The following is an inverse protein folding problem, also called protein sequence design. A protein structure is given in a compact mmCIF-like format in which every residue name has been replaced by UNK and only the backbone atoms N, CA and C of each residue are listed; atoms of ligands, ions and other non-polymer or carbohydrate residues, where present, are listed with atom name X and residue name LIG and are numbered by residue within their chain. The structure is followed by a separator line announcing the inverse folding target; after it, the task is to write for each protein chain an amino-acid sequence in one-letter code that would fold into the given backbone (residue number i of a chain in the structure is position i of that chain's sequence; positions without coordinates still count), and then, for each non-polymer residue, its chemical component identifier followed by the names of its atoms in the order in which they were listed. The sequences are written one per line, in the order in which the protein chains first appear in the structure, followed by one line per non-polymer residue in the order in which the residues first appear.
data_IF_587738798575
#
_entry.id   IF_587738798575
#
_cell.length_a   1.000
_cell.length_b   1.000
_cell.length_c   1.000
_cell.angle_alpha   90.00
_cell.angle_beta   90.00
_cell.angle_gamma   90.00
#
_symmetry.space_group_name_H-M   'P 1'
#
loop_
_entity.id
_entity.type
_entity.pdbx_description
1 polymer ?
#
# COMPACT_ATOMS: atom_id res chain seq x y z
N UNK A 1 -22.92 5.60 -11.16
CA UNK A 1 -21.97 4.76 -10.61
C UNK A 1 -21.70 4.37 -9.33
N UNK A 2 -22.23 3.31 -9.33
CA UNK A 2 -22.70 1.91 -8.01
C UNK A 2 -21.93 1.87 -6.87
N UNK A 3 -22.73 2.44 -5.96
CA UNK A 3 -22.39 2.07 -4.70
C UNK A 3 -22.69 0.32 -4.49
N UNK A 4 -21.63 -0.61 -5.06
CA UNK A 4 -21.60 -1.55 -4.23
C UNK A 4 -21.32 -2.03 -3.24
N UNK A 5 -22.36 -1.83 -2.62
CA UNK A 5 -22.19 -2.29 -0.97
C UNK A 5 -21.47 -3.64 -0.42
N UNK A 6 -19.87 -3.47 -0.96
CA UNK A 6 -18.99 -4.81 -0.78
C UNK A 6 -19.39 -5.03 0.52
N UNK A 7 -20.09 -6.49 0.58
CA UNK A 7 -20.30 -6.73 1.91
C UNK A 7 -19.42 -6.95 3.17
N UNK A 8 -19.09 -7.41 4.33
CA UNK A 8 -18.09 -7.82 5.12
C UNK A 8 -17.30 -8.72 4.55
N UNK A 9 -16.38 -8.37 4.25
CA UNK A 9 -15.22 -8.66 3.85
C UNK A 9 -14.65 -9.97 4.35
N UNK A 10 -14.75 -11.54 3.49
CA UNK A 10 -14.09 -12.63 4.67
C UNK A 10 -12.91 -12.10 4.98
N UNK A 11 -12.47 -12.15 6.65
CA UNK A 11 -10.80 -12.24 7.11
C UNK A 11 -10.37 -13.65 7.33
N UNK A 12 -9.47 -13.48 7.10
CA UNK A 12 -9.12 -15.03 7.97
C UNK A 12 -8.82 -15.17 9.69
N UNK A 13 -8.28 -13.85 10.10
CA UNK A 13 -8.11 -13.75 11.23
C UNK A 13 -8.78 -11.96 11.57
N UNK A 14 -9.33 -11.95 12.40
CA UNK A 14 -9.92 -10.76 12.98
C UNK A 14 -8.21 -10.09 13.34
N UNK A 15 -8.54 -8.93 13.47
CA UNK A 15 -7.04 -8.34 14.32
C UNK A 15 -7.17 -8.41 15.55
N UNK A 16 -8.11 -8.41 16.60
CA UNK A 16 -8.28 -9.07 17.89
C UNK A 16 -7.31 -9.98 18.15
N UNK A 17 -7.66 -11.15 17.09
CA UNK A 17 -7.33 -12.53 17.32
C UNK A 17 -5.20 -12.43 16.88
N UNK A 18 -5.23 -11.44 15.84
CA UNK A 18 -3.53 -11.14 15.07
C UNK A 18 -2.88 -10.63 16.68
N UNK A 19 -3.54 -9.65 17.11
CA UNK A 19 -2.92 -9.04 18.40
C UNK A 19 -2.79 -9.91 19.48
N UNK A 20 -4.01 -10.85 19.80
CA UNK A 20 -3.54 -11.69 21.04
C UNK A 20 -2.36 -12.65 21.02
N UNK A 21 -2.31 -13.28 19.50
CA UNK A 21 -1.09 -14.08 19.68
C UNK A 21 -0.22 -13.28 19.58
N UNK A 22 -0.01 -12.24 18.91
CA UNK A 22 1.44 -11.22 19.35
C UNK A 22 1.71 -11.02 20.90
N UNK A 23 0.93 -10.63 21.92
CA UNK A 23 1.05 -10.44 23.55
C UNK A 23 0.61 -11.47 23.96
N UNK A 24 -0.19 -12.90 23.86
CA UNK A 24 -0.10 -13.92 24.63
C UNK A 24 1.60 -14.47 25.27
N UNK A 25 2.55 -14.03 25.13
CA UNK A 25 3.65 -13.76 25.73
C UNK A 25 4.02 -13.03 26.81
N UNK A 26 3.46 -11.83 26.99
CA UNK A 26 3.84 -10.84 27.95
C UNK A 26 2.49 -11.50 29.37
N UNK A 27 3.44 -12.06 29.81
CA UNK A 27 2.83 -13.35 30.91
C UNK A 27 2.10 -12.34 32.28
N UNK A 28 1.60 -11.17 31.82
CA UNK A 28 0.88 -10.19 32.88
C UNK A 28 0.54 -9.28 32.76
N UNK A 29 0.38 -8.74 31.14
CA UNK A 29 -0.80 -7.67 31.08
C UNK A 29 -2.24 -7.95 30.20
N UNK A 30 -2.89 -7.55 30.71
CA UNK A 30 -4.46 -8.04 30.39
C UNK A 30 -4.43 -6.46 29.18
N UNK A 31 -3.68 -6.39 28.71
CA UNK A 31 -3.47 -4.59 27.64
C UNK A 31 -4.22 -5.14 26.37
N UNK A 32 -4.33 -6.22 25.81
CA UNK A 32 -4.20 -6.64 24.62
C UNK A 32 -5.20 -6.17 24.07
N UNK A 33 -6.65 -6.17 24.36
CA UNK A 33 -7.87 -5.64 23.83
C UNK A 33 -7.49 -3.70 23.72
N UNK A 34 -7.16 -3.40 24.92
CA UNK A 34 -6.24 -1.87 24.27
C UNK A 34 -5.31 -1.30 23.27
N UNK A 35 -4.17 -2.16 23.06
CA UNK A 35 -3.44 -2.50 22.03
C UNK A 35 -3.80 -2.39 21.24
N UNK A 36 -4.63 -3.61 21.19
CA UNK A 36 -5.64 -3.80 19.59
C UNK A 36 -6.47 -2.47 19.54
N UNK A 37 -7.19 -2.10 20.30
CA UNK A 37 -8.14 -0.73 20.20
C UNK A 37 -7.67 -0.08 19.55
N UNK A 38 -6.51 0.99 20.62
CA UNK A 38 -5.42 2.08 20.70
C UNK A 38 -4.76 1.87 18.95
N UNK A 39 -4.35 0.67 18.65
CA UNK A 39 -3.43 0.78 16.98
C UNK A 39 -4.90 0.91 15.80
N UNK A 40 -5.99 0.31 16.26
CA UNK A 40 -6.97 0.86 15.03
C UNK A 40 -7.34 2.42 14.73
N UNK A 41 -7.77 2.91 16.02
CA UNK A 41 -8.09 3.98 16.20
C UNK A 41 -6.74 5.33 15.71
N UNK A 42 -5.50 4.82 15.88
CA UNK A 42 -5.11 5.35 15.82
C UNK A 42 -4.33 5.15 14.19
N UNK A 43 -4.43 4.31 13.37
CA UNK A 43 -4.31 4.39 12.08
C UNK A 43 -5.68 5.00 11.37
N UNK A 44 -7.04 4.59 11.63
CA UNK A 44 -8.03 5.51 11.62
C UNK A 44 -7.87 7.00 11.77
N UNK A 45 -6.98 7.63 12.78
CA UNK A 45 -6.98 9.12 12.61
C UNK A 45 -6.04 9.46 11.85
N UNK A 46 -4.84 8.92 11.80
CA UNK A 46 -3.77 8.95 10.24
C UNK A 46 -4.42 9.52 9.08
N UNK A 47 -5.68 8.34 8.82
CA UNK A 47 -6.47 8.46 7.38
C UNK A 47 -7.22 9.67 7.29
N UNK A 48 -7.54 10.10 8.27
CA UNK A 48 -8.49 11.72 8.04
C UNK A 48 -8.22 12.40 7.26
N UNK A 49 -6.80 12.81 7.06
CA UNK A 49 -6.49 13.97 5.93
C UNK A 49 -5.26 13.27 4.83
N UNK A 50 -5.19 12.32 4.81
CA UNK A 50 -3.93 11.74 4.44
C UNK A 50 -3.69 11.46 2.88
N UNK A 51 -5.29 11.66 2.34
CA UNK A 51 -5.25 11.67 0.86
C UNK A 51 -4.60 13.32 0.25
N UNK A 52 -4.67 14.48 1.26
CA UNK A 52 -4.17 15.67 1.19
C UNK A 52 -2.44 15.47 1.39
N UNK A 53 -1.98 14.46 1.51
CA UNK A 53 -0.28 14.63 1.69
C UNK A 53 0.32 14.87 0.41
N UNK A 54 1.25 15.74 -0.10
CA UNK A 54 1.95 15.59 -1.08
C UNK A 54 2.47 14.85 -1.48
N UNK A 55 3.30 13.89 -0.66
CA UNK A 55 3.64 12.87 -0.69
C UNK A 55 3.33 11.52 -1.00
N UNK A 56 1.84 11.27 -0.28
CA UNK A 56 1.11 10.53 -0.18
C UNK A 56 0.18 10.52 -2.05
N UNK A 57 0.12 11.73 -2.40
CA UNK A 57 -0.28 11.95 -3.88
C UNK A 57 0.75 11.45 -4.59
N UNK A 58 2.26 12.25 -4.76
CA UNK A 58 3.31 11.93 -5.97
C UNK A 58 3.22 10.30 -5.75
N UNK A 59 3.36 9.30 -5.03
CA UNK A 59 3.88 8.16 -4.62
C UNK A 59 3.09 7.29 -5.40
N UNK A 60 1.52 7.83 -5.42
CA UNK A 60 0.25 6.86 -5.98
C UNK A 60 0.03 7.79 -7.29
N UNK A 61 0.65 8.88 -7.69
CA UNK A 61 0.61 9.49 -8.95
C UNK A 61 1.89 8.64 -10.19
N UNK A 62 3.10 8.22 -9.13
CA UNK A 62 4.50 7.64 -9.63
C UNK A 62 3.27 6.29 -10.52
N UNK A 63 2.92 5.62 -9.29
CA UNK A 63 1.96 4.18 -10.07
C UNK A 63 1.31 4.22 -10.83
N UNK A 64 0.37 5.34 -11.10
CA UNK A 64 -0.51 5.60 -12.36
C UNK A 64 0.27 6.50 -13.27
N UNK A 65 0.97 6.57 -13.47
CA UNK A 65 2.22 7.12 -14.86
C UNK A 65 3.03 5.83 -15.15
N UNK A 66 3.63 4.98 -14.47
CA UNK A 66 3.96 3.35 -14.62
C UNK A 66 3.08 2.83 -14.92
N UNK A 67 1.65 2.68 -14.88
CA UNK A 67 0.95 1.93 -15.29
C UNK A 67 0.60 2.15 -16.76
N UNK A 68 0.22 3.88 -17.03
CA UNK A 68 0.16 4.82 -18.34
C UNK A 68 1.15 4.46 -19.00
N UNK A 69 2.85 4.22 -18.92
CA UNK A 69 3.42 4.91 -19.36
C UNK A 69 3.73 3.28 -20.52
N UNK A 70 3.26 1.65 -19.70
CA UNK A 70 3.35 0.77 -20.45
C UNK A 70 2.60 0.59 -21.71
N UNK A 71 1.44 1.15 -21.85
CA UNK A 71 1.04 1.09 -23.19
C UNK A 71 1.43 2.67 -24.40
N UNK A 72 2.28 3.09 -23.47
CA UNK A 72 2.82 4.11 -24.89
C UNK A 72 3.59 3.19 -26.02
N UNK A 73 3.92 4.15 -27.17
CA UNK A 73 4.29 3.37 -27.74
C UNK A 73 5.93 3.85 -27.41
N UNK A 74 6.57 4.45 -26.52
CA UNK A 74 7.69 5.25 -26.01
C UNK A 74 7.82 5.30 -24.79
N UNK A 75 7.74 4.41 -23.55
CA UNK A 75 7.32 4.57 -22.47
C UNK A 75 7.79 4.95 -21.82
N UNK A 76 9.90 5.04 -21.92
CA UNK A 76 10.66 6.27 -21.54
C UNK A 76 10.35 7.20 -21.44
N UNK A 77 10.28 8.14 -23.22
CA UNK A 77 10.09 9.09 -23.38
C UNK A 77 8.74 9.83 -22.67
N UNK A 78 7.88 8.81 -22.89
CA UNK A 78 6.80 9.26 -21.75
C UNK A 78 6.81 9.54 -20.65
N UNK A 79 7.13 8.86 -19.86
CA UNK A 79 8.17 9.39 -18.39
C UNK A 79 8.83 10.52 -18.08
N UNK A 80 9.92 10.36 -19.07
CA UNK A 80 10.63 11.38 -18.83
C UNK A 80 10.11 12.74 -18.80
N UNK A 81 9.13 12.77 -20.49
CA UNK A 81 8.33 14.19 -20.21
C UNK A 81 6.87 14.32 -19.26
N UNK A 82 7.33 13.26 -18.13
CA UNK A 82 6.10 13.68 -17.10
C UNK A 82 6.89 13.36 -15.87
N UNK A 83 8.37 13.77 -16.13
CA UNK A 83 9.42 14.28 -15.20
C UNK A 83 9.72 13.15 -14.16
N UNK A 84 9.61 11.88 -14.63
CA UNK A 84 10.39 10.60 -14.08
C UNK A 84 11.33 9.89 -15.56
N UNK A 85 12.78 9.72 -14.98
CA UNK A 85 13.44 9.78 -15.80
C UNK A 85 14.20 8.38 -15.30
N UNK A 86 14.22 7.27 -16.11
CA UNK A 86 14.61 6.18 -15.74
C UNK A 86 15.68 5.86 -16.90
N UNK A 87 16.46 5.25 -16.90
CA UNK A 87 17.81 4.42 -17.75
C UNK A 87 17.54 3.75 -18.21
N UNK A 88 18.40 3.30 -19.15
CA UNK A 88 17.70 2.46 -20.73
C UNK A 88 17.77 0.83 -20.03
N UNK A 89 18.08 0.54 -18.73
CA UNK A 89 17.54 -0.54 -18.12
C UNK A 89 16.67 -0.25 -17.15
N UNK A 90 15.70 -1.26 -17.16
CA UNK A 90 14.00 -0.68 -15.89
C UNK A 90 14.42 -2.09 -15.18
N UNK A 91 14.76 -1.91 -14.19
CA UNK A 91 14.67 -2.98 -12.96
C UNK A 91 13.78 -2.50 -12.15
N UNK A 92 13.14 -3.13 -10.92
CA UNK A 92 12.52 -2.90 -10.21
C UNK A 92 13.44 -1.73 -9.27
N UNK A 93 14.75 -1.94 -8.94
CA UNK A 93 15.54 -0.63 -8.69
C UNK A 93 15.34 0.65 -8.94
N UNK A 94 15.58 0.65 -10.23
CA UNK A 94 15.65 1.89 -10.58
C UNK A 94 14.30 2.25 -10.45
N UNK A 95 13.17 1.78 -10.77
CA UNK A 95 12.24 2.33 -10.56
C UNK A 95 12.15 2.23 -9.02
N UNK A 96 12.29 2.03 -8.56
CA UNK A 96 12.66 2.26 -6.91
C UNK A 96 13.05 3.11 -6.51
N UNK A 97 14.35 3.50 -7.44
CA UNK A 97 15.14 5.03 -7.10
C UNK A 97 14.40 6.32 -7.75
N UNK A 98 13.67 6.18 -9.01
CA UNK A 98 13.06 7.49 -9.40
C UNK A 98 11.75 7.31 -8.96
N UNK A 99 11.11 6.76 -8.10
CA UNK A 99 9.89 7.10 -7.52
C UNK A 99 10.22 7.65 -6.26
N UNK A 100 11.56 7.31 -5.46
CA UNK A 100 11.93 7.79 -4.64
C UNK A 100 12.36 9.25 -4.87
N UNK A 101 13.33 10.00 -5.42
CA UNK A 101 13.42 11.05 -6.21
C UNK A 101 12.16 12.01 -6.78
N UNK A 102 11.53 11.34 -6.79
CA UNK A 102 10.06 11.81 -7.58
C UNK A 102 9.22 11.98 -6.43
N UNK A 103 8.85 11.49 -5.21
CA UNK A 103 8.28 11.60 -4.16
C UNK A 103 9.07 12.38 -3.29
N UNK A 104 10.55 12.40 -2.84
CA UNK A 104 11.08 13.66 -2.64
C UNK A 104 11.06 14.94 -2.92
N UNK A 105 10.81 15.20 -4.35
CA UNK A 105 10.55 16.25 -4.77
C UNK A 105 9.47 17.29 -4.74
N UNK A 106 8.16 16.23 -4.50
CA UNK A 106 6.77 17.28 -4.03
C UNK A 106 6.61 17.13 -2.57
N UNK A 107 7.30 16.29 -1.60
CA UNK A 107 6.71 15.99 -0.45
C UNK A 107 7.29 17.34 0.43
N UNK A 108 6.60 18.38 1.18
CA UNK A 108 6.66 19.32 1.93
C UNK A 108 6.93 18.05 3.39
N UNK A 109 6.19 16.57 3.60
CA UNK A 109 6.12 16.28 5.07
C UNK A 109 7.03 15.03 4.91
N UNK A 110 7.89 14.53 5.79
CA UNK A 110 9.18 13.41 6.00
C UNK A 110 8.13 12.16 6.42
N UNK A 111 7.20 12.26 7.23
CA UNK A 111 6.59 10.93 7.82
C UNK A 111 5.84 10.29 6.87
N UNK A 112 4.51 11.00 6.33
CA UNK A 112 3.62 10.32 5.78
C UNK A 112 4.48 9.84 4.22
N UNK A 113 5.05 11.18 3.84
CA UNK A 113 5.70 10.56 2.16
C UNK A 113 6.82 9.10 2.60
N UNK A 114 7.37 8.85 3.63
CA UNK A 114 8.43 7.61 3.95
C UNK A 114 7.44 7.12 4.06
N UNK A 115 5.97 6.57 4.62
CA UNK A 115 5.44 5.02 4.47
C UNK A 115 4.76 5.47 3.09
N UNK A 116 4.45 6.47 2.30
CA UNK A 116 3.67 5.93 1.09
C UNK A 116 5.00 5.71 -0.05
N UNK A 117 6.61 6.13 -0.29
CA UNK A 117 6.82 5.90 -0.85
C UNK A 117 7.64 4.36 -0.58
N UNK A 118 7.66 3.74 0.58
CA UNK A 118 8.07 2.40 0.60
C UNK A 118 7.46 1.64 0.28
N UNK A 119 5.60 2.00 1.15
CA UNK A 119 4.61 1.24 -0.12
C UNK A 119 4.62 1.19 -1.24
N UNK A 120 5.00 2.30 -1.72
CA UNK A 120 5.30 1.91 -3.48
C UNK A 120 6.03 0.98 -3.99
N UNK A 121 7.38 1.32 -3.13
CA UNK A 121 8.14 0.55 -3.58
C UNK A 121 8.11 -1.07 -3.49
N UNK A 122 8.01 -1.41 -2.67
CA UNK A 122 7.21 -2.62 -1.99
C UNK A 122 5.99 -3.40 -3.19
N UNK A 123 5.43 -2.53 -3.64
CA UNK A 123 4.40 -2.84 -4.21
C UNK A 123 4.88 -2.72 -5.94
N UNK A 124 6.18 -2.48 -6.23
CA UNK A 124 7.01 -2.54 -7.45
C UNK A 124 7.41 -3.66 -7.16
N UNK A 125 8.04 -3.95 -6.10
CA UNK A 125 8.59 -4.97 -6.44
C UNK A 125 8.00 -6.66 -6.19
N UNK A 126 7.24 -6.26 -5.08
CA UNK A 126 5.70 -7.78 -5.64
C UNK A 126 4.65 -7.53 -6.83
N UNK A 127 4.86 -6.62 -7.30
CA UNK A 127 4.19 -6.92 -8.81
C UNK A 127 5.16 -7.07 -9.93
N UNK A 128 6.40 -6.82 -9.86
CA UNK A 128 7.74 -7.79 -10.21
C UNK A 128 7.82 -8.91 -10.20
N UNK A 129 8.06 -9.32 -9.04
CA UNK A 129 8.09 -10.78 -8.78
C UNK A 129 6.98 -11.79 -9.39
N UNK A 130 5.89 -11.00 -9.12
CA UNK A 130 4.22 -11.98 -9.30
C UNK A 130 3.98 -11.90 -11.07
N UNK A 131 4.75 -10.78 -11.41
CA UNK A 131 4.75 -10.93 -13.36
C UNK A 131 5.77 -11.42 -13.78
N UNK A 132 6.75 -11.70 -13.66
CA UNK A 132 7.99 -11.67 -13.77
C UNK A 132 8.08 -13.56 -14.50
N UNK A 133 7.67 -13.52 -15.74
CA UNK A 133 8.02 -15.22 -16.07
C UNK A 133 9.11 -16.03 -15.85
N UNK A 134 9.29 -17.01 -15.44
CA UNK A 134 10.50 -17.57 -15.29
C UNK A 134 11.31 -18.27 -16.63
N UNK A 135 10.53 -18.77 -17.44
CA UNK A 135 10.52 -19.15 -19.06
C UNK A 135 11.20 -17.96 -19.50
N UNK A 136 11.05 -16.68 -19.67
CA UNK A 136 11.71 -15.59 -19.92
C UNK A 136 12.98 -15.26 -20.32
N UNK A 137 13.90 -15.54 -19.16
CA UNK A 137 14.81 -15.36 -18.91
C UNK A 137 16.00 -16.20 -19.30
N UNK A 138 15.72 -17.39 -19.99
CA UNK A 138 16.75 -18.44 -20.81
C UNK A 138 16.31 -17.68 -22.30
N UNK A 139 15.86 -17.20 -22.77
CA UNK A 139 16.44 -16.70 -24.16
C UNK A 139 16.22 -15.23 -24.55
N UNK A 140 16.44 -14.21 -23.84
CA UNK A 140 16.56 -12.93 -23.60
C UNK A 140 16.98 -11.86 -24.74
N UNK A 141 17.09 -12.09 -25.80
CA UNK A 141 17.57 -10.87 -26.96
C UNK A 141 16.78 -9.72 -26.56
N UNK A 142 16.66 -8.65 -27.17
CA UNK A 142 16.98 -7.20 -26.83
C UNK A 142 14.81 -7.22 -26.87
N UNK A 143 14.54 -7.44 -25.62
CA UNK A 143 13.17 -7.29 -25.01
C UNK A 143 12.74 -6.18 -24.64
N UNK A 144 11.39 -6.47 -24.56
CA UNK A 144 10.37 -4.84 -24.29
C UNK A 144 9.98 -4.98 -22.73
N UNK A 145 11.08 -4.29 -22.39
CA UNK A 145 11.66 -3.94 -20.36
C UNK A 145 10.12 -3.73 -19.87
N UNK A 146 9.27 -3.02 -20.72
CA UNK A 146 7.98 -3.00 -20.25
C UNK A 146 7.13 -3.71 -20.70
N UNK A 147 7.14 -5.04 -20.45
CA UNK A 147 6.22 -6.18 -20.50
C UNK A 147 5.85 -6.41 -19.62
N UNK A 148 6.52 -6.63 -18.66
CA UNK A 148 5.79 -6.89 -16.79
C UNK A 148 5.20 -5.64 -16.37
N UNK A 149 4.96 -4.44 -16.93
CA UNK A 149 4.09 -3.01 -16.38
C UNK A 149 2.96 -3.40 -17.51
N UNK A 150 2.92 -3.59 -19.02
CA UNK A 150 1.78 -3.49 -19.79
C UNK A 150 1.01 -4.64 -18.60
N UNK A 151 0.60 -5.34 -18.19
CA UNK A 151 -0.48 -5.98 -17.27
C UNK A 151 -1.05 -5.51 -16.12
N UNK A 152 -0.26 -3.91 -15.70
CA UNK A 152 -0.46 -2.87 -15.12
C UNK A 152 -1.70 -2.04 -16.31
N UNK A 153 -1.64 -1.89 -17.09
CA UNK A 153 -1.99 -1.02 -17.81
C UNK A 153 -3.54 -1.04 -18.29
N UNK A 154 -4.41 -1.79 -17.90
CA UNK A 154 -5.86 -2.12 -18.14
C UNK A 154 -6.52 -1.99 -16.82
N UNK A 155 -7.61 -1.65 -16.91
CA UNK A 155 -8.49 -1.65 -15.30
C UNK A 155 -8.32 -2.67 -14.17
N UNK A 156 -8.82 -3.95 -14.74
CA UNK A 156 -7.97 -5.25 -14.07
C UNK A 156 -6.41 -4.83 -13.27
N UNK A 157 -5.63 -4.81 -13.90
CA UNK A 157 -4.06 -4.55 -13.66
C UNK A 157 -4.23 -3.56 -12.56
N UNK A 158 -4.37 -2.85 -12.71
CA UNK A 158 -4.27 -1.65 -11.79
C UNK A 158 -5.27 -1.75 -10.47
N UNK A 159 -6.46 -2.43 -10.84
CA UNK A 159 -7.39 -2.73 -9.84
C UNK A 159 -6.25 -3.81 -8.80
N UNK A 160 -5.46 -4.50 -8.90
CA UNK A 160 -4.66 -5.35 -8.71
C UNK A 160 -3.11 -4.22 -8.08
N UNK A 161 -2.66 -4.12 -8.75
CA UNK A 161 -1.46 -2.58 -8.33
C UNK A 161 -1.74 -1.71 -7.26
N UNK A 162 -3.55 -1.34 -6.96
CA UNK A 162 -3.37 -0.53 -6.33
C UNK A 162 -4.04 -0.80 -5.12
N UNK A 163 -4.39 -2.54 -4.73
CA UNK A 163 -4.34 -3.08 -3.84
C UNK A 163 -3.42 -3.30 -3.26
N UNK A 164 -2.36 -3.81 -4.00
CA UNK A 164 -0.71 -4.00 -3.28
C UNK A 164 -0.72 -2.52 -2.65
N UNK A 165 -0.73 -1.57 -3.23
CA UNK A 165 -0.51 -0.52 -2.84
C UNK A 165 -0.38 -0.13 -1.51
N UNK A 166 -2.31 -0.48 -1.43
CA UNK A 166 -3.28 -0.08 -0.16
C UNK A 166 -2.99 -1.14 0.83
N UNK A 167 -2.61 -2.14 0.57
CA UNK A 167 -2.16 -3.66 1.16
C UNK A 167 -0.93 -2.62 2.07
N UNK A 168 0.31 -2.57 1.48
CA UNK A 168 1.51 -2.57 1.88
C UNK A 168 1.33 -1.10 3.01
N UNK A 169 0.86 -0.09 2.39
CA UNK A 169 0.26 1.41 2.88
C UNK A 169 -0.13 0.96 4.33
N UNK A 170 -1.39 0.18 4.30
CA UNK A 170 -2.61 -0.44 5.38
C UNK A 170 -1.28 -0.99 6.82
N UNK A 171 -0.76 -2.17 6.37
CA UNK A 171 0.46 -3.29 7.07
C UNK A 171 1.62 -2.24 7.61
N UNK A 172 2.18 -0.81 6.42
CA UNK A 172 3.14 -0.50 7.68
C UNK A 172 2.18 0.45 8.28
N UNK A 173 1.39 0.88 8.37
CA UNK A 173 0.49 2.05 9.35
C UNK A 173 0.00 0.92 10.83
N UNK A 174 -0.33 -0.29 10.87
CA UNK A 174 -0.80 -1.11 11.48
C UNK A 174 0.44 -1.53 12.22
N UNK A 175 1.46 -2.30 11.95
CA UNK A 175 2.94 -2.37 12.31
C UNK A 175 3.34 -0.47 13.39
N UNK A 176 3.56 0.09 12.37
CA UNK A 176 3.92 1.42 13.65
C UNK A 176 3.00 1.89 14.72
N UNK A 177 1.65 1.68 14.77
CA UNK A 177 0.85 1.91 16.15
C UNK A 177 1.09 0.62 16.85
N UNK A 178 1.17 -0.54 16.10
CA UNK A 178 1.06 -1.49 16.93
C UNK A 178 2.27 -1.58 18.05
N UNK A 179 3.42 -1.16 17.42
CA UNK A 179 4.82 -0.82 18.13
C UNK A 179 4.47 0.35 19.22
N UNK A 180 4.36 1.01 18.74
CA UNK A 180 3.70 2.77 19.73
C UNK A 180 2.36 2.23 20.45
N UNK A 181 1.42 1.64 20.38
CA UNK A 181 0.71 0.94 21.05
C UNK A 181 1.22 0.40 22.28
N UNK A 182 2.17 -0.73 21.56
CA UNK A 182 2.52 -1.54 23.11
C UNK A 182 3.57 -1.12 23.93
N UNK A 183 4.25 -0.05 23.02
CA UNK A 183 5.53 0.43 23.89
C UNK A 183 4.47 1.63 25.54
N UNK A 184 3.35 2.27 24.91
CA UNK A 184 2.98 2.90 25.93
C UNK A 184 2.60 2.14 26.99
N UNK A 185 2.27 1.01 26.35
CA UNK A 185 1.66 -0.46 27.81
C UNK A 185 2.37 -0.77 28.48
N UNK A 186 3.62 -1.13 28.04
CA UNK A 186 4.51 -1.95 28.14
C UNK A 186 5.62 -1.47 29.34
N UNK A 187 6.12 -1.65 31.07
CA UNK A 187 6.99 -1.04 31.76
C UNK A 187 8.17 -1.36 31.73
N UNK A 188 8.65 -2.43 30.78
CA UNK A 188 9.49 -3.15 30.97
C UNK A 188 10.67 -3.20 29.33
N UNK A 189 12.14 -3.00 29.65
CA UNK A 189 12.90 -3.41 28.74
C UNK A 189 12.50 -4.91 28.14
N UNK A 190 12.42 -5.56 28.64
CA UNK A 190 12.51 -6.93 28.35
C UNK A 190 11.14 -7.81 28.25
N UNK A 191 10.02 -7.27 28.70
CA UNK A 191 8.75 -7.26 27.86
C UNK A 191 8.59 -7.06 26.56
N UNK A 192 9.19 -5.52 26.19
CA UNK A 192 9.63 -4.61 24.82
C UNK A 192 9.89 -5.83 24.38
N UNK A 193 11.34 -6.18 24.72
CA UNK A 193 12.39 -7.20 23.87
C UNK A 193 11.64 -8.52 22.93
N UNK A 194 11.04 -9.01 24.04
CA UNK A 194 9.89 -9.85 23.65
C UNK A 194 9.00 -9.73 22.81
N UNK A 195 7.92 -8.65 22.89
CA UNK A 195 7.26 -8.14 22.15
C UNK A 195 7.73 -8.10 21.02
N UNK A 196 8.52 -7.80 20.34
CA UNK A 196 9.21 -7.19 19.16
C UNK A 196 9.70 -8.90 18.63
N UNK A 197 9.86 -9.16 19.02
CA UNK A 197 10.28 -10.70 18.70
C UNK A 197 9.31 -11.78 18.33
N UNK A 198 7.75 -11.44 18.87
CA UNK A 198 6.39 -11.90 19.16
C UNK A 198 5.62 -11.12 17.61
N UNK A 199 6.03 -9.88 17.47
CA UNK A 199 5.24 -9.64 16.25
C UNK A 199 6.03 -9.41 14.68
N UNK A 200 7.72 -9.70 15.04
CA UNK A 200 8.42 -10.35 13.93
C UNK A 200 7.66 -11.81 13.46
N UNK A 201 7.88 -12.73 14.96
CA UNK A 201 6.76 -14.13 14.34
C UNK A 201 5.57 -13.75 13.41
N UNK A 202 4.60 -12.48 13.85
CA UNK A 202 3.22 -12.46 13.18
C UNK A 202 3.13 -11.54 11.75
N UNK A 203 4.24 -11.17 11.53
CA UNK A 203 4.26 -10.02 10.52
C UNK A 203 3.09 -10.71 9.70
N UNK A 204 3.36 -12.04 9.15
CA UNK A 204 2.73 -12.28 7.67
C UNK A 204 1.14 -12.52 7.94
N UNK A 205 0.94 -12.38 9.50
CA UNK A 205 -0.64 -12.58 9.96
C UNK A 205 -0.91 -10.97 9.62
N UNK A 206 -0.28 -10.14 9.76
CA UNK A 206 -0.45 -8.64 9.75
C UNK A 206 -0.68 -8.30 8.33
N UNK A 207 0.30 -8.74 7.24
CA UNK A 207 0.36 -8.14 5.90
C UNK A 207 -0.86 -8.86 5.35
N UNK A 208 -1.20 -10.46 5.60
CA UNK A 208 -2.17 -11.08 5.46
C UNK A 208 -3.51 -9.90 5.70
N UNK A 209 -3.48 -9.45 6.75
CA UNK A 209 -5.15 -8.88 7.41
C UNK A 209 -5.03 -7.85 6.41
N UNK A 210 -3.98 -6.87 6.34
CA UNK A 210 -4.07 -5.71 5.24
C UNK A 210 -4.44 -5.66 4.14
N UNK A 211 -3.93 -7.11 3.47
CA UNK A 211 -3.65 -7.45 1.66
C UNK A 211 -5.23 -7.68 1.91
N UNK A 212 -6.45 -8.35 3.37
CA UNK A 212 -7.83 -8.36 3.06
C UNK A 212 -8.69 -7.15 3.34
N UNK A 213 -8.40 -6.26 4.52
CA UNK A 213 -8.64 -5.15 4.19
C UNK A 213 -9.04 -4.16 3.33
N UNK A 214 -7.24 -4.04 2.32
CA UNK A 214 -7.39 -3.65 1.16
C UNK A 214 -8.21 -3.94 -0.14
N UNK A 215 -8.97 -4.97 -0.04
CA UNK A 215 -9.44 -5.71 -1.01
C UNK A 215 -11.18 -4.55 -1.06
N UNK A 216 -11.30 -4.34 -0.13
CA UNK A 216 -12.35 -2.62 -0.32
C UNK A 216 -12.43 -1.90 -1.28
N UNK A 217 -10.91 -1.38 -1.40
CA UNK A 217 -10.60 -0.50 -2.36
C UNK A 217 -10.40 -1.11 -3.98
N UNK A 218 -10.59 -2.26 -4.36
CA UNK A 218 -10.60 -3.05 -5.54
C UNK A 218 -11.79 -3.01 -6.17
N UNK A 219 -12.99 -2.49 -5.71
CA UNK A 219 -14.52 -2.50 -6.14
C UNK A 219 -14.69 -1.51 -7.11
N UNK A 220 -13.87 -0.41 -6.91
CA UNK A 220 -13.88 1.03 -7.77
C UNK A 220 -12.65 1.30 -8.36
N UNK A 221 -11.33 0.51 -7.83
CA UNK A 221 -10.07 1.16 -8.54
C UNK A 221 -10.04 0.72 -10.53
N UNK A 222 -10.81 -0.39 -10.76
CA UNK A 222 -10.52 -0.21 -11.74
C UNK A 222 -12.01 0.14 -12.92
N UNK A 223 -13.00 0.54 -12.20
CA UNK A 223 -13.75 1.85 -13.10
C UNK A 223 -13.08 2.94 -12.79
N UNK A 224 -12.79 3.66 -12.09
CA UNK A 224 -11.82 4.62 -12.19
C UNK A 224 -10.78 5.02 -13.17
N UNK A 225 -9.60 3.46 -13.21
CA UNK A 225 -8.66 3.87 -14.28
C UNK A 225 -8.76 4.10 -15.14
N UNK A 226 -9.93 3.17 -15.69
CA UNK A 226 -10.25 3.26 -16.91
C UNK A 226 -11.22 4.30 -18.01
N UNK A 227 -11.82 5.17 -16.10
CA UNK A 227 -12.72 6.29 -16.63
C UNK A 227 -11.47 7.40 -17.01
N UNK A 228 -10.39 7.43 -15.96
CA UNK A 228 -9.72 8.57 -15.55
C UNK A 228 -8.34 9.24 -16.04
N UNK A 229 -7.46 7.86 -16.11
CA UNK A 229 -6.06 7.21 -16.53
C UNK A 229 -6.21 6.41 -17.51
N UNK A 230 -6.46 6.02 -18.82
CA UNK A 230 -6.15 5.28 -19.45
C UNK A 230 -5.50 5.45 -20.38
N UNK A 231 -6.17 6.82 -20.85
CA UNK A 231 -5.24 7.18 -22.44
C UNK A 231 -4.82 8.86 -21.51
N UNK A 232 -4.97 8.81 -20.87
CA UNK A 232 -3.93 10.56 -20.19
C UNK A 232 -4.03 10.27 -18.63
N UNK A 233 -2.27 11.55 -18.06
CA UNK A 233 -2.28 11.52 -16.66
C UNK A 233 -3.64 12.26 -16.17
N UNK A 234 -4.84 11.87 -15.27
CA UNK A 234 -5.64 12.45 -14.10
C UNK A 234 -5.13 13.58 -13.64
N UNK A 235 -5.59 14.90 -13.35
CA UNK A 235 -5.33 16.02 -12.49
C UNK A 235 -4.55 15.36 -11.12
N UNK A 236 -4.20 16.48 -10.51
CA UNK A 236 -3.56 16.10 -8.62
C UNK A 236 -5.11 15.87 -8.31
N UNK A 237 -6.33 16.49 -8.59
CA UNK A 237 -7.60 16.82 -8.20
C UNK A 237 -8.60 15.12 -8.46
N UNK A 238 -7.88 14.64 -9.41
CA UNK A 238 -8.60 13.56 -9.75
C UNK A 238 -8.27 12.10 -8.76
N UNK A 239 -6.84 12.38 -8.61
CA UNK A 239 -6.28 11.73 -8.05
C UNK A 239 -6.66 11.80 -6.75
N UNK A 240 -6.66 12.94 -5.86
CA UNK A 240 -6.99 13.40 -4.13
C UNK A 240 -8.21 12.78 -4.15
N UNK A 241 -8.74 12.84 -4.99
CA UNK A 241 -10.44 12.08 -4.98
C UNK A 241 -10.50 10.51 -4.59
N UNK A 242 -9.70 10.45 -5.78
CA UNK A 242 -9.50 8.38 -5.66
C UNK A 242 -8.90 8.35 -4.52
N UNK A 243 -7.96 9.02 -3.85
CA UNK A 243 -7.42 8.73 -2.46
C UNK A 243 -8.35 9.12 -1.46
N UNK A 244 -9.21 9.79 -1.06
CA UNK A 244 -10.38 10.54 -0.43
C UNK A 244 -11.08 9.41 -0.64
N UNK A 245 -11.69 8.68 -1.09
CA UNK A 245 -12.66 7.19 -0.89
C UNK A 245 -11.81 6.18 -1.03
N UNK A 246 -10.84 5.99 -1.66
CA UNK A 246 -9.92 4.54 -1.21
C UNK A 246 -9.48 4.35 0.60
N UNK A 247 -8.97 5.64 1.32
CA UNK A 247 -8.36 5.73 2.53
C UNK A 247 -9.99 5.75 3.55
N UNK A 248 -10.87 6.55 2.45
CA UNK A 248 -12.54 6.78 3.60
C UNK A 248 -12.80 5.19 3.99
N UNK A 249 -12.78 4.19 2.74
CA UNK A 249 -13.17 2.84 2.71
C UNK A 249 -12.43 2.04 3.43
N UNK A 250 -11.22 1.99 3.56
CA UNK A 250 -9.92 1.69 4.44
C UNK A 250 -10.18 1.68 5.67
N UNK A 251 -10.66 3.00 6.07
CA UNK A 251 -11.18 3.35 7.29
C UNK A 251 -12.37 3.20 8.15
N UNK A 252 -13.46 3.11 7.11
CA UNK A 252 -14.45 2.35 7.12
C UNK A 252 -14.69 0.99 7.96
N UNK A 253 -13.32 -0.10 7.26
CA UNK A 253 -12.96 -1.70 7.38
C UNK A 253 -12.96 -1.65 8.59
N UNK A 254 -11.73 -0.85 9.40
CA UNK A 254 -10.93 -0.86 10.59
C UNK A 254 -11.97 -0.14 11.22
N UNK A 255 -12.96 0.64 11.04
CA UNK A 255 -14.14 0.68 12.14
C UNK A 255 -14.89 -0.12 12.07
N UNK A 256 -15.34 -1.01 11.15
CA UNK A 256 -16.17 -2.14 11.70
C UNK A 256 -15.52 -3.30 12.66
N UNK A 257 -13.69 -3.16 12.40
CA UNK A 257 -13.47 -4.36 12.90
C UNK A 257 -13.11 -4.68 14.46
N UNK A 258 -13.02 -2.69 14.85
CA UNK A 258 -13.02 -2.02 16.23
C UNK A 258 -14.24 -2.65 16.80
N UNK A 259 -15.27 -2.28 16.18
CA UNK A 259 -16.87 -2.43 17.20
C UNK A 259 -17.50 -3.84 17.41
N UNK A 260 -16.74 -4.67 16.70
CA UNK A 260 -16.79 -6.10 16.39
C UNK A 260 -16.53 -7.00 17.90
N UNK A 261 -17.01 -6.89 18.73
CA UNK A 261 -16.50 -7.90 20.36
C UNK A 261 -16.81 -8.81 20.20
#
# INVERSE_FOLDING_TARGET
MGHERVGILPKTKRWTTVVNGIASFSTNDNNVPEIAQQTLKNVQNRFQNIERDKGVQAAFQFLVLLSLSANQKNPLEFLASNGINLSESISPLQISKALSEWVKKQSDSNEYATFARSAAIDTITEWYQKNQTFQENLFAGDKDQFEIWRKSADGKGFCELSRLYFSNFTERYLKYFLERAASANMNSLATRNKFDQELEKHLNDISKHAFETAKITQSFAAGWFNKNAKDEMPSTRKIQSFLNIAFGKLKGELLREENKK
#
